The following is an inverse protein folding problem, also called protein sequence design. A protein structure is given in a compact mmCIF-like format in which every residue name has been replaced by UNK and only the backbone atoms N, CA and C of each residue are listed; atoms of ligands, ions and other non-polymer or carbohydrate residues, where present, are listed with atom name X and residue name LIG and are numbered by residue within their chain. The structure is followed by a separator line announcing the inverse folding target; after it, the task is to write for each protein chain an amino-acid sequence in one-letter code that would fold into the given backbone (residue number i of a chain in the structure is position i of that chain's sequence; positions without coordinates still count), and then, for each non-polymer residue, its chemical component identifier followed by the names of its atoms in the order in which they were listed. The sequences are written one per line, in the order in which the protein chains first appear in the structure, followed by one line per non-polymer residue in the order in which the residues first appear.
data_IF_689888326766
#
_entry.id   IF_689888326766
#
_cell.length_a   1.000
_cell.length_b   1.000
_cell.length_c   1.000
_cell.angle_alpha   90.00
_cell.angle_beta   90.00
_cell.angle_gamma   90.00
#
_symmetry.space_group_name_H-M   'P 1'
#
loop_
_entity.id
_entity.type
_entity.pdbx_description
1 polymer ?
#
# COMPACT_ATOMS: atom_id res chain seq x y z
N UNK A 1 7.31 18.85 -30.47
CA UNK A 1 6.11 17.98 -29.10
C UNK A 1 6.93 17.61 -28.13
N UNK A 2 7.09 18.13 -27.13
CA UNK A 2 7.84 17.75 -25.96
C UNK A 2 6.70 16.64 -25.35
N UNK A 3 7.53 15.28 -25.58
CA UNK A 3 6.67 14.36 -24.94
C UNK A 3 5.55 14.74 -23.36
N UNK A 4 5.05 14.98 -22.93
CA UNK A 4 4.46 14.82 -21.35
C UNK A 4 4.94 13.95 -20.03
N UNK A 5 6.20 13.63 -20.65
CA UNK A 5 6.38 12.72 -19.65
C UNK A 5 7.56 13.07 -18.53
N UNK A 6 7.23 12.23 -17.48
CA UNK A 6 8.30 12.72 -16.06
C UNK A 6 9.96 12.34 -16.88
N UNK A 7 10.61 12.87 -15.90
CA UNK A 7 11.77 13.19 -16.62
C UNK A 7 12.92 13.30 -15.25
N UNK A 8 14.16 12.36 -15.85
CA UNK A 8 15.34 12.46 -14.53
C UNK A 8 16.26 13.34 -14.84
N UNK A 9 16.32 13.73 -16.08
CA UNK A 9 17.01 15.30 -16.07
C UNK A 9 16.22 16.84 -15.90
N UNK A 10 17.07 17.35 -15.19
CA UNK A 10 16.53 18.16 -14.37
C UNK A 10 16.55 19.72 -15.20
N UNK A 11 15.53 20.01 -15.78
CA UNK A 11 15.48 20.88 -16.54
C UNK A 11 14.78 22.05 -15.91
N UNK A 12 14.38 22.50 -14.43
CA UNK A 12 13.68 23.12 -13.82
C UNK A 12 14.35 23.55 -12.69
N UNK A 13 15.71 22.81 -12.72
CA UNK A 13 16.62 23.56 -11.22
C UNK A 13 16.15 22.94 -9.76
N UNK A 14 15.24 21.97 -9.79
CA UNK A 14 14.78 20.91 -8.80
C UNK A 14 15.76 20.26 -7.81
N UNK A 15 16.85 19.95 -8.90
CA UNK A 15 18.08 19.69 -8.13
C UNK A 15 18.76 19.86 -6.44
N UNK A 16 18.30 21.30 -5.81
CA UNK A 16 18.73 21.30 -4.89
C UNK A 16 17.48 21.02 -3.80
N UNK A 17 16.59 20.75 -4.74
CA UNK A 17 14.99 20.77 -3.65
C UNK A 17 15.54 19.11 -3.32
N UNK A 18 15.46 18.86 -4.88
CA UNK A 18 15.75 16.53 -4.54
C UNK A 18 16.64 16.65 -3.89
N UNK A 19 18.07 16.82 -3.28
CA UNK A 19 19.14 16.84 -2.67
C UNK A 19 18.56 17.59 -1.21
N UNK A 20 17.72 18.21 -1.15
CA UNK A 20 17.48 18.71 0.28
C UNK A 20 16.71 17.35 0.57
N UNK A 21 15.40 17.03 0.01
CA UNK A 21 14.61 15.88 0.53
C UNK A 21 15.76 14.31 0.68
N UNK A 22 16.38 14.29 -0.22
CA UNK A 22 17.30 12.85 -0.19
C UNK A 22 18.34 13.41 1.22
N UNK A 23 18.27 14.19 1.48
CA UNK A 23 19.32 14.61 2.76
C UNK A 23 18.80 14.38 4.39
N UNK A 24 17.54 14.92 4.20
CA UNK A 24 16.23 14.65 5.12
C UNK A 24 16.37 13.35 5.44
N UNK A 25 15.73 12.15 4.31
CA UNK A 25 15.68 11.01 4.47
C UNK A 25 16.92 10.35 5.00
N UNK A 26 18.24 10.48 4.66
CA UNK A 26 19.54 9.60 4.83
C UNK A 26 19.50 10.40 6.19
N UNK A 27 18.95 11.85 6.66
CA UNK A 27 19.65 12.21 8.11
C UNK A 27 18.41 11.45 8.86
N UNK A 28 17.97 11.02 8.96
CA UNK A 28 16.41 10.28 9.30
C UNK A 28 16.99 9.14 9.73
N UNK A 29 18.00 8.48 9.54
CA UNK A 29 19.11 6.74 9.97
C UNK A 29 17.59 5.85 10.46
N UNK A 30 17.06 5.85 9.34
CA UNK A 30 15.66 4.90 9.92
C UNK A 30 14.66 5.32 10.66
N UNK A 31 14.36 6.60 11.06
CA UNK A 31 13.37 7.06 11.68
C UNK A 31 12.36 7.34 10.69
N UNK A 32 11.35 7.03 11.39
CA UNK A 32 9.68 7.62 10.18
C UNK A 32 9.96 8.97 9.74
N UNK A 33 9.91 9.07 8.74
CA UNK A 33 9.97 10.18 7.92
C UNK A 33 8.76 10.29 7.05
N UNK A 34 8.08 11.70 6.82
CA UNK A 34 6.93 12.20 5.65
C UNK A 34 7.55 13.30 5.27
N UNK A 35 7.55 13.21 3.89
CA UNK A 35 8.11 14.52 3.13
C UNK A 35 6.79 15.11 2.26
N UNK A 36 6.37 15.77 2.31
CA UNK A 36 5.09 16.54 1.08
C UNK A 36 5.87 17.30 0.20
N UNK A 37 5.72 17.00 -1.05
CA UNK A 37 5.98 17.66 -2.31
C UNK A 37 4.75 18.48 -2.91
N UNK A 38 4.44 19.82 -2.27
CA UNK A 38 3.32 19.96 -2.84
C UNK A 38 3.60 21.21 -4.07
N UNK A 39 2.68 20.93 -5.72
CA UNK A 39 2.35 21.94 -6.30
C UNK A 39 1.80 21.48 -7.05
N UNK A 40 1.43 23.25 -8.04
CA UNK A 40 0.40 22.73 -8.79
C UNK A 40 0.51 21.79 -10.16
N UNK A 41 -0.64 20.94 -11.22
CA UNK A 41 -0.69 20.19 -11.72
C UNK A 41 -0.11 20.97 -13.25
N UNK A 42 1.11 19.94 -13.53
CA UNK A 42 2.07 20.51 -14.68
C UNK A 42 3.56 21.03 -14.19
N UNK A 43 3.86 21.23 -12.97
CA UNK A 43 4.80 22.09 -12.61
C UNK A 43 5.59 20.86 -12.19
N UNK A 44 6.07 19.69 -12.64
CA UNK A 44 7.07 18.76 -12.55
C UNK A 44 7.45 18.39 -11.06
N UNK A 45 5.95 17.21 -10.44
CA UNK A 45 5.91 16.97 -9.05
C UNK A 45 6.88 15.28 -9.27
N UNK A 46 6.11 14.70 -10.75
CA UNK A 46 6.60 13.50 -10.59
C UNK A 46 8.10 13.19 -11.15
N UNK A 47 8.72 14.46 -12.06
CA UNK A 47 10.00 14.71 -12.33
C UNK A 47 10.95 14.70 -10.93
N UNK A 48 10.76 15.40 -10.05
CA UNK A 48 10.77 15.83 -8.53
C UNK A 48 11.36 14.32 -7.69
N UNK A 49 9.85 13.90 -7.91
CA UNK A 49 10.23 12.38 -6.94
C UNK A 49 11.34 11.45 -7.82
N UNK A 50 11.25 11.19 -9.28
CA UNK A 50 12.52 10.66 -9.60
C UNK A 50 14.20 11.61 -9.42
N UNK A 51 14.14 12.66 -9.37
CA UNK A 51 15.40 13.24 -8.76
C UNK A 51 15.61 13.26 -7.28
N UNK A 52 14.58 13.21 -6.69
CA UNK A 52 15.16 12.47 -5.38
C UNK A 52 15.23 11.28 -5.12
N UNK A 53 14.63 10.50 -6.03
CA UNK A 53 15.37 9.04 -5.62
C UNK A 53 16.55 8.78 -6.09
N UNK A 54 17.03 9.46 -7.83
CA UNK A 54 18.39 9.69 -8.09
C UNK A 54 19.29 9.90 -6.89
N UNK A 55 19.06 11.51 -6.55
CA UNK A 55 19.52 11.82 -5.57
C UNK A 55 19.92 11.05 -3.95
N UNK A 56 19.32 9.76 -3.98
CA UNK A 56 19.08 9.32 -2.34
C UNK A 56 20.04 8.04 -2.90
N UNK A 57 19.78 7.47 -3.90
CA UNK A 57 20.40 6.22 -4.65
C UNK A 57 22.17 6.29 -5.03
N UNK A 58 22.62 7.98 -5.26
CA UNK A 58 23.76 8.56 -5.45
C UNK A 58 24.70 8.95 -4.45
N UNK A 59 24.30 8.80 -3.04
CA UNK A 59 24.62 8.90 -1.88
C UNK A 59 25.75 7.70 -1.14
N UNK A 60 26.55 7.94 -0.75
CA UNK A 60 27.33 6.64 -0.22
C UNK A 60 27.36 6.94 1.26
N UNK A 61 27.36 6.14 2.08
CA UNK A 61 27.34 5.88 3.26
C UNK A 61 29.06 6.25 4.00
N UNK A 62 29.03 6.22 5.17
CA UNK A 62 30.23 6.48 5.68
C UNK A 62 31.09 5.46 5.51
N UNK A 63 30.70 4.24 5.21
CA UNK A 63 31.89 3.15 5.03
C UNK A 63 31.82 2.93 3.23
N UNK A 64 31.52 3.66 2.96
CA UNK A 64 31.74 3.62 1.45
C UNK A 64 31.14 2.47 0.66
N UNK A 65 29.41 2.24 1.52
CA UNK A 65 28.53 1.40 0.78
C UNK A 65 27.57 2.52 0.36
N UNK A 66 27.02 1.89 -1.12
CA UNK A 66 26.24 2.41 -1.50
C UNK A 66 24.67 2.13 -0.96
N UNK A 67 24.39 4.20 -0.77
CA UNK A 67 22.89 3.98 -0.38
C UNK A 67 21.70 3.07 -1.01
N UNK A 68 21.81 2.69 -2.51
CA UNK A 68 21.27 1.90 -3.21
C UNK A 68 20.97 0.19 -2.83
N UNK A 69 22.23 0.34 -1.60
CA UNK A 69 22.46 -1.23 -0.91
C UNK A 69 20.87 -1.08 0.27
N UNK A 70 21.67 -0.03 0.71
CA UNK A 70 20.22 0.14 1.89
C UNK A 70 18.88 0.90 1.81
N UNK A 71 18.53 1.73 0.50
CA UNK A 71 17.13 2.60 0.85
C UNK A 71 16.87 1.67 -0.52
N UNK A 72 15.71 0.66 -0.46
CA UNK A 72 14.42 0.33 -1.46
C UNK A 72 13.52 1.55 -1.74
N UNK A 73 13.52 1.52 -3.21
CA UNK A 73 12.27 2.42 -2.97
C UNK A 73 11.36 1.64 -4.18
N UNK A 74 9.89 2.08 -3.28
CA UNK A 74 8.74 1.64 -4.02
C UNK A 74 7.56 3.14 -4.30
N UNK A 75 8.00 2.88 -6.02
CA UNK A 75 6.88 3.96 -6.17
C UNK A 75 5.59 3.48 -6.67
N UNK A 76 4.52 4.42 -6.04
CA UNK A 76 2.82 4.33 -6.23
C UNK A 76 2.52 5.13 -6.46
N UNK A 77 1.63 4.86 -7.75
CA UNK A 77 0.44 6.15 -8.75
C UNK A 77 -0.52 5.90 -8.10
N UNK A 78 -0.95 6.58 -7.29
CA UNK A 78 -2.46 6.69 -6.61
C UNK A 78 -3.51 6.73 -7.62
N UNK A 79 -3.39 7.11 -8.82
CA UNK A 79 -4.44 7.61 -9.73
C UNK A 79 -4.67 5.93 -10.61
N UNK A 80 -3.64 5.07 -10.58
CA UNK A 80 -3.81 4.03 -11.49
C UNK A 80 -5.00 2.56 -10.57
N UNK A 81 -4.81 2.79 -9.67
CA UNK A 81 -5.28 2.18 -8.61
C UNK A 81 -7.19 2.84 -7.88
N UNK A 82 -7.11 3.82 -8.58
CA UNK A 82 -8.68 4.16 -8.70
C UNK A 82 -9.54 3.62 -9.13
N UNK A 83 -10.62 3.37 -8.73
CA UNK A 83 -12.04 2.03 -9.65
C UNK A 83 -11.37 0.52 -8.96
N UNK A 84 -10.46 0.24 -8.78
CA UNK A 84 -10.14 -1.58 -8.21
C UNK A 84 -10.22 -1.99 -7.07
N UNK A 85 -9.72 -1.32 -6.26
CA UNK A 85 -9.14 -1.81 -4.78
C UNK A 85 -9.27 -0.79 -3.75
N UNK A 86 -9.27 -1.14 -2.71
CA UNK A 86 -9.05 -0.18 -1.76
C UNK A 86 -7.25 -0.09 -2.05
N UNK A 87 -7.42 1.37 -2.01
CA UNK A 87 -5.80 2.31 -2.44
C UNK A 87 -4.96 1.29 -1.20
N UNK A 88 -5.64 1.16 0.07
CA UNK A 88 -4.81 0.26 0.91
C UNK A 88 -4.13 -1.08 0.51
N UNK A 89 -4.90 -1.88 0.45
CA UNK A 89 -4.24 -3.58 -0.38
C UNK A 89 -3.16 -3.06 -1.16
N UNK A 90 -4.28 -2.08 -2.26
CA UNK A 90 -3.03 -1.97 -3.65
C UNK A 90 -1.43 -1.61 -3.02
N UNK A 91 -1.25 -0.22 -1.95
CA UNK A 91 -0.08 0.17 -1.41
C UNK A 91 0.26 -0.84 -1.06
N UNK A 92 0.31 -1.70 0.17
CA UNK A 92 0.71 -2.74 0.62
C UNK A 92 1.36 -4.19 -0.61
N UNK A 93 0.43 -4.40 -1.34
CA UNK A 93 0.43 -5.58 -2.39
C UNK A 93 2.09 -4.79 -3.17
N UNK A 94 2.16 -3.44 -3.63
CA UNK A 94 3.11 -2.92 -4.38
C UNK A 94 4.48 -3.22 -3.33
N UNK A 95 4.36 -3.14 -1.89
CA UNK A 95 5.37 -2.69 -1.25
C UNK A 95 6.02 -4.09 -0.70
N UNK A 96 4.76 -5.56 -0.70
CA UNK A 96 5.01 -6.90 -0.51
C UNK A 96 5.97 -7.38 -1.41
N UNK A 97 5.23 -6.81 -2.63
CA UNK A 97 6.09 -7.46 -3.92
C UNK A 97 7.73 -6.88 -3.80
N UNK A 98 8.04 -5.53 -3.52
CA UNK A 98 9.05 -5.06 -3.87
C UNK A 98 9.60 -5.70 -2.82
N UNK A 99 9.07 -5.96 -1.52
CA UNK A 99 9.82 -6.89 -0.01
C UNK A 99 10.69 -8.30 -0.48
N UNK A 100 9.49 -9.09 -1.53
CA UNK A 100 9.70 -10.34 -2.00
C UNK A 100 11.00 -10.69 -2.72
N UNK A 101 11.14 -9.83 -3.61
CA UNK A 101 12.27 -9.33 -4.35
C UNK A 101 13.42 -8.70 -3.72
N UNK A 102 13.64 -8.29 -2.78
CA UNK A 102 14.68 -7.95 -1.76
C UNK A 102 15.05 -9.00 -1.27
N UNK A 103 13.83 -9.79 -0.40
CA UNK A 103 14.20 -10.59 0.72
C UNK A 103 15.01 -11.99 -0.71
N UNK A 104 14.59 -12.24 -1.88
CA UNK A 104 14.61 -13.39 -2.62
C UNK A 104 16.49 -13.20 -3.08
N UNK A 105 17.02 -11.48 -3.56
CA UNK A 105 18.22 -10.94 -3.93
C UNK A 105 19.12 -11.54 -3.06
N UNK A 106 18.64 -11.29 -1.24
CA UNK A 106 19.48 -10.82 -0.28
C UNK A 106 19.55 -12.75 0.40
N UNK A 107 18.82 -13.51 -0.18
CA UNK A 107 18.47 -14.96 0.73
C UNK A 107 17.87 -15.01 2.28
N UNK A 108 17.20 -13.75 2.60
CA UNK A 108 17.06 -13.46 4.04
C UNK A 108 15.81 -13.05 3.83
N UNK A 109 14.95 -13.00 5.11
CA UNK A 109 14.09 -12.57 5.72
C UNK A 109 12.68 -13.23 4.89
N UNK A 110 12.70 -14.69 3.98
CA UNK A 110 12.04 -15.24 2.92
C UNK A 110 10.52 -15.33 3.97
N UNK A 111 10.58 -15.87 4.93
CA UNK A 111 9.84 -16.59 6.05
C UNK A 111 8.77 -15.41 6.03
N UNK A 112 9.63 -13.98 6.85
CA UNK A 112 8.52 -12.90 6.94
C UNK A 112 7.91 -12.31 6.09
N UNK A 113 8.65 -12.51 4.75
CA UNK A 113 7.98 -11.34 4.08
C UNK A 113 6.48 -12.60 3.18
N UNK A 114 6.66 -14.38 3.34
CA UNK A 114 5.47 -15.14 2.98
C UNK A 114 4.28 -14.48 4.18
N UNK A 115 4.87 -14.49 5.13
CA UNK A 115 3.92 -14.25 6.53
C UNK A 115 3.49 -12.77 6.09
N UNK A 116 4.21 -11.53 5.60
CA UNK A 116 3.62 -10.22 5.27
C UNK A 116 2.67 -10.68 4.04
N UNK A 117 3.10 -11.34 2.74
CA UNK A 117 2.10 -11.27 1.93
C UNK A 117 0.65 -12.22 2.37
N UNK A 118 0.68 -13.24 3.28
CA UNK A 118 0.07 -13.71 3.89
C UNK A 118 -1.63 -13.11 4.44
N UNK A 119 -0.90 -11.59 5.56
CA UNK A 119 -1.48 -10.92 6.24
C UNK A 119 -2.32 -9.95 4.83
N UNK A 120 -1.66 -9.56 4.23
CA UNK A 120 -1.56 -8.91 2.76
C UNK A 120 -3.27 -9.33 2.28
N UNK A 121 -3.28 -10.57 2.18
CA UNK A 121 -4.32 -11.04 1.65
C UNK A 121 -5.43 -11.78 2.37
N UNK A 122 -5.42 -11.69 3.36
CA UNK A 122 -6.11 -11.87 4.03
C UNK A 122 -6.74 -10.30 4.67
N UNK A 123 -6.52 -9.40 4.65
CA UNK A 123 -7.00 -8.54 4.76
C UNK A 123 -8.09 -8.00 3.77
N UNK A 124 -7.72 -8.17 2.38
CA UNK A 124 -7.81 -8.37 1.39
C UNK A 124 -9.17 -9.05 0.96
N UNK A 125 -9.37 -10.36 1.36
CA UNK A 125 -10.34 -11.09 1.31
C UNK A 125 -11.41 -10.87 2.35
N UNK A 126 -11.21 -10.77 3.59
CA UNK A 126 -12.70 -10.21 5.04
C UNK A 126 -12.63 -8.65 4.39
N UNK A 127 -12.11 -7.98 3.35
CA UNK A 127 -12.77 -6.81 2.86
C UNK A 127 -13.99 -7.12 2.13
N UNK A 128 -13.49 -8.55 0.79
CA UNK A 128 -14.34 -8.47 0.45
C UNK A 128 -15.96 -9.39 0.81
N UNK A 129 -15.22 -10.11 1.95
CA UNK A 129 -16.65 -10.36 2.72
C UNK A 129 -17.82 -9.29 3.21
N UNK A 130 -16.91 -8.41 3.35
CA UNK A 130 -17.82 -7.45 4.52
C UNK A 130 -18.36 -6.13 3.62
N UNK A 131 -17.98 -6.31 1.71
CA UNK A 131 -19.43 -5.45 0.87
C UNK A 131 -20.48 -6.44 0.84
N UNK A 132 -20.69 -7.08 1.87
CA UNK A 132 -22.53 -7.71 1.51
C UNK A 132 -23.24 -7.29 2.36
N UNK A 133 -23.35 -5.74 2.23
CA UNK A 133 -24.94 -5.22 2.80
C UNK A 133 -24.93 -4.40 4.07
N UNK A 134 -24.06 -5.46 4.95
CA UNK A 134 -24.34 -4.94 6.25
C UNK A 134 -23.21 -4.45 7.15
N UNK A 135 -21.95 -4.43 6.86
CA UNK A 135 -20.73 -3.97 7.39
C UNK A 135 -20.48 -2.43 7.03
N UNK A 136 -20.79 -1.62 6.30
CA UNK A 136 -20.43 -0.11 6.42
C UNK A 136 -19.77 0.78 7.43
N UNK A 137 -20.27 0.06 8.53
CA UNK A 137 -19.95 1.36 10.19
C UNK A 137 -18.42 0.48 11.03
N UNK A 138 -17.84 -0.57 10.82
CA UNK A 138 -16.81 -1.04 11.50
C UNK A 138 -16.20 -1.65 10.82
N UNK A 139 -15.63 -2.51 9.63
CA UNK A 139 -15.00 -2.98 9.04
C UNK A 139 -14.52 -4.52 9.80
N UNK A 140 -15.92 -4.80 10.17
CA UNK A 140 -15.73 -6.52 10.77
C UNK A 140 -16.99 -7.16 9.81
N UNK A 141 -16.60 -8.47 9.61
CA UNK A 141 -17.05 -8.97 8.96
C UNK A 141 -18.19 -10.01 9.45
N UNK A 142 -20.12 -9.84 9.39
CA UNK A 142 -20.42 -10.42 10.57
C UNK A 142 -19.97 -12.25 10.21
N UNK A 143 -19.86 -12.39 11.58
CA UNK A 143 -19.72 -13.51 11.38
C UNK A 143 -21.01 -15.16 11.02
N UNK A 144 -21.90 -14.62 10.42
CA UNK A 144 -22.52 -15.30 9.60
C UNK A 144 -22.48 -15.35 8.06
N UNK A 145 -21.85 -14.40 7.62
CA UNK A 145 -21.55 -13.87 6.18
C UNK A 145 -20.90 -14.92 5.91
N UNK A 146 -19.80 -15.92 5.83
CA UNK A 146 -19.06 -16.95 5.99
C UNK A 146 -19.64 -18.00 5.71
N UNK A 147 -20.71 -18.52 6.17
CA UNK A 147 -21.36 -19.42 5.84
C UNK A 147 -22.34 -19.36 4.63
N UNK A 148 -22.87 -18.55 4.60
CA UNK A 148 -23.88 -17.57 3.35
C UNK A 148 -22.79 -18.19 2.11
N UNK A 149 -21.57 -17.43 2.04
CA UNK A 149 -20.62 -17.53 0.61
C UNK A 149 -20.60 -18.34 0.39
N UNK A 150 -20.26 -19.52 1.51
CA UNK A 150 -19.91 -20.47 1.52
C UNK A 150 -20.94 -21.62 0.83
N UNK A 151 -22.67 -21.41 0.99
CA UNK A 151 -23.21 -21.89 0.63
C UNK A 151 -23.83 -21.40 -1.14
N UNK A 152 -23.50 -20.03 -1.30
CA UNK A 152 -23.82 -19.62 -2.55
C UNK A 152 -22.63 -20.31 -3.46
N UNK A 153 -20.96 -20.28 -2.74
CA UNK A 153 -20.04 -21.19 -3.65
C UNK A 153 -21.00 -22.63 -3.80
N UNK A 154 -21.22 -23.18 -3.09
CA UNK A 154 -22.14 -24.73 -3.24
C UNK A 154 -22.68 -24.39 -3.98
N UNK A 155 -23.99 -23.84 -3.79
CA UNK A 155 -24.82 -23.41 -5.43
C UNK A 155 -24.33 -23.13 -6.71
N UNK A 156 -23.58 -22.33 -6.55
CA UNK A 156 -23.13 -22.04 -7.89
C UNK A 156 -21.97 -23.17 -9.05
N UNK A 157 -21.67 -23.85 -7.93
CA UNK A 157 -20.88 -24.83 -8.16
C UNK A 157 -21.75 -26.02 -8.74
N UNK A 158 -22.68 -26.30 -8.14
CA UNK A 158 -24.15 -27.26 -8.26
C UNK A 158 -24.74 -27.27 -9.21
N UNK A 159 -25.14 -25.45 -9.79
CA UNK A 159 -25.77 -25.74 -10.75
C UNK A 159 -25.40 -25.03 -12.25
N UNK A 160 -23.64 -24.29 -11.89
CA UNK A 160 -23.19 -24.24 -13.14
C UNK A 160 -22.42 -25.46 -13.84
N UNK A 161 -22.79 -26.75 -13.53
CA UNK A 161 -21.85 -27.25 -14.44
C UNK A 161 -22.46 -28.82 -15.00
N UNK A 162 -23.06 -28.18 -16.42
CA UNK A 162 -23.73 -29.49 -16.99
C UNK A 162 -22.92 -31.15 -17.15
N UNK A 163 -23.95 -31.67 -17.11
CA UNK A 163 -23.22 -32.84 -17.17
C UNK A 163 -22.23 -33.52 -18.04
N UNK A 164 -21.05 -33.43 -17.79
CA UNK A 164 -20.06 -34.67 -18.28
C UNK A 164 -18.47 -34.14 -17.55
N UNK A 165 -17.48 -35.02 -17.26
CA UNK A 165 -16.58 -34.93 -16.45
C UNK A 165 -16.35 -34.96 -15.28
N UNK A 166 -17.01 -35.17 -14.43
CA UNK A 166 -17.72 -35.39 -13.15
C UNK A 166 -16.34 -35.27 -11.64
N UNK A 167 -15.73 -35.96 -11.59
CA UNK A 167 -14.88 -36.61 -10.81
C UNK A 167 -13.97 -35.82 -10.18
N UNK A 168 -13.44 -35.27 -11.15
CA UNK A 168 -11.90 -34.73 -10.65
C UNK A 168 -12.04 -32.84 -10.47
N UNK A 169 -13.45 -32.34 -11.78
CA UNK A 169 -13.60 -31.06 -11.11
C UNK A 169 -14.20 -30.84 -9.56
N UNK A 170 -14.92 -31.83 -9.15
CA UNK A 170 -15.38 -31.86 -8.12
C UNK A 170 -14.67 -31.78 -7.33
N UNK A 171 -13.67 -32.87 -7.30
CA UNK A 171 -12.61 -33.12 -6.32
C UNK A 171 -11.88 -31.58 -6.30
N UNK A 172 -11.26 -31.40 -7.42
CA UNK A 172 -10.64 -29.95 -7.34
C UNK A 172 -11.32 -28.56 -6.79
N UNK A 173 -12.55 -28.44 -7.24
CA UNK A 173 -13.50 -27.33 -6.59
C UNK A 173 -14.03 -27.43 -4.66
N UNK A 174 -13.97 -29.08 -4.69
CA UNK A 174 -14.05 -29.04 -3.19
C UNK A 174 -12.92 -28.99 -2.41
N UNK A 175 -11.11 -29.37 -2.90
CA UNK A 175 -10.15 -29.23 -2.47
C UNK A 175 -9.74 -27.59 -2.61
N UNK A 176 -9.94 -26.62 -3.23
CA UNK A 176 -9.82 -25.22 -3.47
C UNK A 176 -11.13 -24.36 -2.17
N UNK A 177 -12.02 -25.02 -2.33
CA UNK A 177 -13.40 -24.79 -1.42
C UNK A 177 -12.44 -24.83 -0.04
N UNK A 178 -12.08 -26.29 0.11
CA UNK A 178 -11.28 -26.44 1.30
C UNK A 178 -10.59 -25.58 1.99
N UNK A 179 -9.09 -25.32 0.97
CA UNK A 179 -8.42 -24.72 1.14
C UNK A 179 -8.85 -22.94 1.60
N UNK A 180 -9.63 -22.74 0.61
CA UNK A 180 -10.56 -21.08 0.68
C UNK A 180 -10.99 -21.26 2.27
N UNK A 181 -11.44 -22.53 2.63
CA UNK A 181 -12.43 -22.07 4.06
C UNK A 181 -11.42 -22.16 5.00
N UNK A 182 -10.57 -22.90 5.02
CA UNK A 182 -9.48 -22.88 6.23
C UNK A 182 -8.85 -21.74 5.84
N UNK A 183 -8.02 -21.11 4.65
CA UNK A 183 -7.65 -19.76 4.78
C UNK A 183 -8.92 -18.85 5.53
N UNK A 184 -9.79 -19.16 5.34
CA UNK A 184 -11.02 -18.12 6.21
C UNK A 184 -11.17 -18.49 7.36
N UNK A 185 -11.21 -19.73 8.04
CA UNK A 185 -11.10 -19.83 9.83
C UNK A 185 -10.24 -19.19 10.28
N UNK A 186 -11.18 -18.39 11.09
CA UNK A 186 -10.42 -17.45 12.27
C UNK A 186 -9.83 -18.13 13.19
N UNK A 187 -8.48 -18.18 13.20
CA UNK A 187 -7.58 -18.40 14.20
C UNK A 187 -7.91 -18.03 15.16
N UNK A 188 -8.82 -18.23 15.96
CA UNK A 188 -8.97 -17.70 17.28
C UNK A 188 -8.66 -16.37 17.63
N UNK A 189 -9.78 -15.77 18.08
CA UNK A 189 -9.87 -14.35 18.20
C UNK A 189 -8.87 -13.20 17.69
N UNK A 190 -8.90 -12.82 16.45
CA UNK A 190 -8.19 -12.10 15.70
C UNK A 190 -9.35 -11.13 15.47
N UNK A 191 -8.93 -10.12 16.10
CA UNK A 191 -9.83 -8.66 15.75
C UNK A 191 -9.48 -7.65 14.78
N UNK A 192 -9.76 -7.37 13.90
CA UNK A 192 -9.36 -6.39 12.87
C UNK A 192 -7.65 -5.29 13.51
N UNK A 193 -7.91 -4.39 14.70
CA UNK A 193 -6.49 -4.05 15.02
C UNK A 193 -5.55 -4.48 15.52
N UNK A 194 -6.15 -6.01 15.57
CA UNK A 194 -4.92 -7.11 16.02
C UNK A 194 -3.90 -7.54 14.90
N UNK A 195 -4.53 -7.77 13.59
CA UNK A 195 -4.00 -8.13 12.57
C UNK A 195 -3.59 -7.15 11.87
N UNK A 196 -4.04 -5.72 11.90
CA UNK A 196 -3.51 -4.72 11.21
C UNK A 196 -1.81 -4.13 12.51
N UNK A 197 -2.18 -4.05 13.58
CA UNK A 197 -1.22 -4.07 14.42
C UNK A 197 0.06 -5.47 13.58
N UNK A 198 -0.35 -6.23 13.74
CA UNK A 198 0.88 -7.19 13.38
C UNK A 198 1.38 -7.43 12.26
N UNK A 199 0.62 -6.88 11.29
CA UNK A 199 1.04 -6.14 9.63
C UNK A 199 2.05 -5.32 10.11
N UNK A 200 2.24 -4.58 10.84
CA UNK A 200 2.69 -3.62 10.94
C UNK A 200 4.00 -4.50 11.49
N UNK A 201 3.92 -4.96 12.85
CA UNK A 201 5.37 -5.57 13.42
C UNK A 201 5.78 -7.03 12.22
N UNK A 202 5.18 -7.23 11.93
CA UNK A 202 5.75 -7.76 10.76
C UNK A 202 6.52 -6.86 9.35
N UNK A 203 6.00 -6.38 8.74
CA UNK A 203 6.49 -5.22 8.31
C UNK A 203 8.32 -4.24 8.65
N UNK A 204 8.21 -4.20 9.96
CA UNK A 204 8.95 -3.57 10.58
C UNK A 204 10.43 -4.25 11.08
N UNK A 205 10.11 -5.78 11.36
CA UNK A 205 10.75 -6.40 11.43
C UNK A 205 11.21 -7.34 10.45
N UNK A 206 10.84 -7.62 9.01
CA UNK A 206 11.19 -8.03 7.52
C UNK A 206 12.20 -6.45 7.48
N UNK A 207 11.81 -5.21 7.28
CA UNK A 207 13.10 -4.06 7.19
C UNK A 207 14.12 -4.34 7.74
N UNK A 208 13.53 -4.66 9.06
CA UNK A 208 15.23 -4.64 10.52
C UNK A 208 16.32 -5.73 9.64
N UNK A 209 14.89 -7.31 9.22
CA UNK A 209 15.93 -7.95 8.90
C UNK A 209 16.64 -7.92 7.94
N UNK A 210 16.19 -7.06 6.81
CA UNK A 210 16.84 -6.85 5.38
C UNK A 210 17.91 -5.75 5.46
N UNK A 211 17.55 -5.46 6.52
CA UNK A 211 18.63 -4.32 6.94
C UNK A 211 18.85 -3.15 6.15
N UNK A 212 17.71 -2.91 5.45
CA UNK A 212 16.62 -1.96 4.78
C UNK A 212 15.98 -0.39 5.06
N UNK A 213 15.69 0.22 4.28
CA UNK A 213 15.20 1.65 4.73
C UNK A 213 14.08 1.80 3.31
N UNK A 214 12.78 0.95 3.51
CA UNK A 214 11.75 1.70 2.72
C UNK A 214 11.54 3.13 2.15
N UNK A 215 11.21 3.51 1.32
CA UNK A 215 11.48 4.73 0.83
C UNK A 215 9.95 4.31 0.26
N UNK A 216 8.93 5.07 0.38
CA UNK A 216 7.83 5.21 -1.12
C UNK A 216 7.44 6.65 -1.13
N UNK A 217 7.54 6.59 -2.70
CA UNK A 217 7.42 7.62 -3.36
C UNK A 217 6.02 7.41 -4.06
N UNK A 218 5.13 8.23 -3.72
CA UNK A 218 3.56 8.58 -4.02
C UNK A 218 3.68 9.91 -4.60
N UNK A 219 2.74 9.00 -6.14
CA UNK A 219 2.11 10.35 -7.08
C UNK A 219 1.00 10.39 -7.69
N UNK A 220 0.30 11.10 -8.82
CA UNK A 220 -0.79 11.35 -8.82
C UNK A 220 -1.76 11.40 -7.59
N UNK A 221 -1.59 11.62 -6.13
CA UNK A 221 -2.58 11.41 -5.32
C UNK A 221 -3.80 12.84 -5.44
N UNK A 222 -3.29 13.76 -6.20
CA UNK A 222 -4.24 14.98 -6.22
C UNK A 222 -5.31 14.46 -7.32
N UNK A 223 -5.40 13.53 -8.13
CA UNK A 223 -5.85 13.28 -9.15
C UNK A 223 -7.24 12.25 -8.68
N UNK A 224 -6.76 11.74 -8.12
CA UNK A 224 -7.63 10.74 -7.00
C UNK A 224 -8.88 11.28 -7.16
N UNK A 225 -10.00 10.05 -7.39
CA UNK A 225 -11.69 10.99 -6.44
C UNK A 225 -11.29 10.84 -4.90
N UNK A 226 -12.51 11.86 -4.34
CA UNK A 226 -12.00 12.10 -3.27
C UNK A 226 -12.06 10.61 -1.65
N UNK A 227 -12.90 9.89 -2.73
CA UNK A 227 -12.89 8.67 -1.33
C UNK A 227 -11.36 8.03 -1.63
N UNK A 228 -10.54 7.93 -2.84
CA UNK A 228 -9.71 6.84 -3.33
C UNK A 228 -8.69 7.75 -2.48
N UNK A 229 -8.16 9.61 -2.27
CA UNK A 229 -7.40 10.17 -2.12
C UNK A 229 -7.55 9.76 -0.54
N UNK A 230 -8.87 9.88 0.03
CA UNK A 230 -8.96 9.35 1.77
C UNK A 230 -8.38 8.11 1.97
N UNK A 231 -8.54 7.37 0.73
CA UNK A 231 -8.38 5.90 1.65
C UNK A 231 -6.70 5.80 1.86
N UNK A 232 -5.87 6.22 0.59
CA UNK A 232 -4.75 6.16 0.65
C UNK A 232 -4.05 7.34 1.46
N UNK A 233 -4.42 8.38 1.79
CA UNK A 233 -4.23 8.93 3.08
C UNK A 233 -4.15 8.32 4.45
N UNK A 234 -5.00 7.10 4.57
CA UNK A 234 -5.54 6.54 5.50
C UNK A 234 -4.12 5.39 5.56
N UNK A 235 -4.25 4.62 4.23
CA UNK A 235 -3.41 3.71 3.92
C UNK A 235 -1.51 4.11 4.60
N UNK A 236 -1.04 5.55 4.25
CA UNK A 236 0.15 5.68 4.25
C UNK A 236 0.01 5.80 5.87
N UNK A 237 -0.77 7.05 6.71
CA UNK A 237 -1.17 6.99 8.20
C UNK A 237 -0.45 5.63 8.83
N UNK A 238 -1.14 4.24 8.41
CA UNK A 238 -1.04 3.00 9.00
C UNK A 238 0.31 2.64 8.92
N UNK A 239 1.41 3.41 7.86
CA UNK A 239 2.61 2.90 7.56
C UNK A 239 3.48 4.49 8.38
N UNK A 240 2.90 5.10 8.51
CA UNK A 240 3.78 6.07 8.87
C UNK A 240 4.87 6.50 9.53
N UNK A 241 4.71 5.90 10.94
CA UNK A 241 5.21 5.42 12.14
C UNK A 241 6.24 4.25 12.20
N UNK A 242 6.10 3.36 11.29
CA UNK A 242 7.52 2.37 11.41
C UNK A 242 8.15 2.81 10.86
N UNK A 243 9.62 2.17 11.96
CA UNK A 243 11.15 2.62 11.91
C UNK A 243 11.43 1.52 10.33
N UNK A 244 12.29 2.54 9.79
CA UNK A 244 12.97 2.00 8.19
C UNK A 244 12.36 2.49 7.58
N UNK A 245 11.28 3.16 7.62
CA UNK A 245 10.24 3.89 6.64
C UNK A 245 10.21 5.56 6.69
N UNK A 246 10.00 5.73 5.06
CA UNK A 246 9.84 7.06 4.66
C UNK A 246 9.18 7.30 3.42
N UNK A 247 8.56 8.29 3.46
CA UNK A 247 7.48 8.13 2.65
C UNK A 247 7.65 9.69 1.75
N UNK A 248 7.72 9.94 0.65
CA UNK A 248 8.16 11.17 -0.22
C UNK A 248 5.94 11.19 -0.97
N UNK A 249 5.53 12.31 -0.82
CA UNK A 249 4.11 12.23 -1.10
C UNK A 249 4.17 13.62 -2.48
N UNK A 250 3.77 13.13 -3.50
CA UNK A 250 3.91 14.24 -4.15
C UNK A 250 2.61 14.64 -5.23
N UNK A 251 2.06 15.69 -4.41
CA UNK A 251 0.48 16.39 -4.51
C UNK A 251 0.20 17.76 -4.45
N UNK A 252 -0.78 18.07 -5.22
CA UNK A 252 -1.49 19.52 -5.16
C UNK A 252 -1.75 19.43 -3.78
N UNK A 253 -1.75 20.56 -2.94
CA UNK A 253 -2.49 20.80 -2.09
C UNK A 253 -3.69 21.01 -1.70
N UNK A 254 -3.97 22.17 -2.39
CA UNK A 254 -5.63 22.70 -2.32
C UNK A 254 -6.10 21.55 -3.32
N UNK A 255 -5.83 20.68 -4.07
CA UNK A 255 -7.05 19.68 -4.41
C UNK A 255 -6.44 18.67 -3.61
N UNK A 256 -5.97 18.18 -2.92
CA UNK A 256 -5.66 17.37 -1.18
C UNK A 256 -6.81 18.02 -0.39
N UNK A 257 -7.28 19.15 -0.13
CA UNK A 257 -7.87 20.30 0.81
C UNK A 257 -9.48 19.96 0.25
N UNK A 258 -9.48 19.82 -1.18
CA UNK A 258 -10.36 19.93 -1.78
C UNK A 258 -11.41 18.19 -1.71
N UNK A 259 -10.51 17.43 -1.86
CA UNK A 259 -10.95 15.92 -1.34
C UNK A 259 -11.23 15.84 -0.10
N UNK A 260 -10.53 16.52 0.77
CA UNK A 260 -10.53 15.86 2.37
C UNK A 260 -12.38 16.96 2.54
N UNK A 261 -12.38 18.40 2.22
CA UNK A 261 -13.65 18.88 2.74
C UNK A 261 -14.75 18.10 1.57
N UNK A 262 -14.79 17.57 0.55
CA UNK A 262 -16.06 16.85 0.21
C UNK A 262 -16.13 15.78 0.73
N UNK A 263 -14.69 14.81 1.30
CA UNK A 263 -15.07 13.85 1.91
C UNK A 263 -16.47 13.91 3.09
N UNK A 264 -15.56 14.97 4.39
CA UNK A 264 -16.34 15.37 5.12
C UNK A 264 -17.15 16.59 5.30
N UNK A 265 -17.79 16.60 3.94
CA UNK A 265 -18.90 17.52 4.03
C UNK A 265 -20.35 17.24 4.87
N UNK A 266 -20.25 18.41 5.74
CA UNK A 266 -21.05 18.14 6.60
C UNK A 266 -20.72 18.49 7.82
N UNK A 267 -19.18 18.09 8.27
CA UNK A 267 -18.64 18.91 9.31
C UNK A 267 -18.53 20.11 9.48
N UNK A 268 -18.81 21.15 9.97
CA UNK A 268 -18.53 22.35 9.84
C UNK A 268 -17.79 22.45 10.77
N UNK A 269 -16.29 22.31 10.52
CA UNK A 269 -14.65 23.03 11.09
C UNK A 269 -13.65 22.71 10.76
N UNK A 270 -13.23 24.41 10.07
CA UNK A 270 -12.12 24.31 9.53
C UNK A 270 -10.89 23.66 10.53
N UNK A 271 -10.92 22.66 11.15
CA UNK A 271 -9.62 22.39 12.48
C UNK A 271 -9.69 20.99 11.68
N UNK A 272 -10.65 20.50 11.24
CA UNK A 272 -10.34 19.16 10.81
C UNK A 272 -9.52 18.87 9.22
N UNK A 273 -9.72 19.93 8.72
CA UNK A 273 -8.59 20.22 7.31
C UNK A 273 -7.51 20.62 7.30
N UNK A 274 -6.75 21.17 8.36
CA UNK A 274 -5.34 21.26 8.96
C UNK A 274 -4.86 19.86 9.49
N UNK A 275 -5.56 18.46 9.55
CA UNK A 275 -4.73 17.73 10.45
C UNK A 275 -4.63 16.33 9.63
N UNK A 276 -4.70 16.78 8.19
CA UNK A 276 -4.73 16.02 7.13
C UNK A 276 -3.77 15.94 5.95
#
# INVERSE_FOLDING_TARGET
MWPDNETERDFLNFSGVAETVAEIIVQARGRPISVGVSGAWGIGKSSMIKLTRSAVAAREDKSGKKASEKYVFVEFNAWLYQGYDDARAALMDVITEKLAKEAENRATALDKVASLAKRVRWLRAAKLAATSAASIYFGVPPVGAVGEILELGKKVVAEGFGKSDGEAAKKAATDAAKEGAELLKPKEETSPPKEIQALRDTLEQTLDELGITLVVLIDDLDRCLPETTISTLEAIRLFLFLKNTAFVIAADNDMIKHAVRKHFAGVENDVMVTNY
#
